data_IF_826918044387
#
_entry.id   IF_826918044387
#
_cell.length_a   1.000
_cell.length_b   1.000
_cell.length_c   1.000
_cell.angle_alpha   90.00
_cell.angle_beta   90.00
_cell.angle_gamma   90.00
#
_symmetry.space_group_name_H-M   'P 1'
#
loop_
_entity.id
_entity.type
_entity.pdbx_description
1 polymer ?
#
# COMPACT_ATOMS: atom_id res chain seq x y z
N UNK A 1 -24.16 3.72 -16.31
CA UNK A 1 -23.79 2.51 -16.08
C UNK A 1 -24.46 1.84 -14.69
N UNK A 2 -25.19 0.80 -14.49
CA UNK A 2 -25.95 0.25 -13.36
C UNK A 2 -24.99 -0.25 -12.26
N UNK A 3 -25.12 0.43 -11.13
CA UNK A 3 -24.07 0.42 -10.22
C UNK A 3 -23.95 -0.69 -9.41
N UNK A 4 -24.08 -2.20 -10.19
CA UNK A 4 -24.47 -3.47 -9.08
C UNK A 4 -23.49 -4.45 -9.42
N UNK A 5 -22.09 -3.60 -10.27
CA UNK A 5 -20.89 -4.64 -10.30
C UNK A 5 -19.98 -3.58 -9.97
N UNK A 6 -19.06 -4.21 -8.40
CA UNK A 6 -18.53 -3.48 -8.47
C UNK A 6 -16.84 -3.24 -9.06
N UNK A 7 -16.00 -2.08 -8.83
CA UNK A 7 -14.74 -1.92 -9.68
C UNK A 7 -13.84 -3.16 -10.11
N UNK A 8 -14.16 -3.82 -8.54
CA UNK A 8 -13.43 -5.36 -8.03
C UNK A 8 -14.21 -6.25 -7.84
N UNK A 9 -14.83 -7.31 -8.28
CA UNK A 9 -14.98 -8.23 -8.21
C UNK A 9 -14.58 -8.92 -6.23
N UNK A 10 -15.69 -9.19 -5.39
CA UNK A 10 -15.34 -9.47 -4.16
C UNK A 10 -13.75 -10.54 -3.87
N UNK A 11 -13.60 -11.44 -4.75
CA UNK A 11 -12.00 -12.36 -4.18
C UNK A 11 -10.99 -11.33 -4.24
N UNK A 12 -11.01 -9.90 -5.25
CA UNK A 12 -9.68 -8.99 -4.85
C UNK A 12 -9.75 -7.63 -3.93
N UNK A 13 -10.74 -7.14 -3.18
CA UNK A 13 -10.92 -6.32 -2.47
C UNK A 13 -11.37 -6.87 -1.11
N UNK A 14 -11.68 -8.17 -1.16
CA UNK A 14 -12.53 -8.30 0.49
C UNK A 14 -11.20 -9.53 0.69
N UNK A 15 -11.36 -10.31 0.30
CA UNK A 15 -10.44 -12.26 0.15
C UNK A 15 -8.80 -12.12 -0.02
N UNK A 16 -8.49 -11.14 -0.88
CA UNK A 16 -7.23 -11.08 -0.99
C UNK A 16 -6.65 -10.52 0.02
N UNK A 17 -6.97 -9.04 0.42
CA UNK A 17 -6.06 -8.63 1.87
C UNK A 17 -6.64 -9.64 3.23
N UNK A 18 -7.84 -9.80 3.38
CA UNK A 18 -7.73 -11.23 4.33
C UNK A 18 -7.22 -12.40 4.16
N UNK A 19 -6.55 -12.95 3.04
CA UNK A 19 -5.80 -14.36 3.19
C UNK A 19 -4.63 -13.69 2.87
N UNK A 20 -4.03 -12.45 2.65
CA UNK A 20 -2.54 -12.27 2.48
C UNK A 20 -2.66 -12.20 4.72
N UNK A 21 -3.23 -11.82 5.36
CA UNK A 21 -2.68 -11.69 6.86
C UNK A 21 -2.96 -13.52 7.72
N UNK A 22 -4.27 -14.02 6.57
CA UNK A 22 -4.32 -15.02 7.04
C UNK A 22 -3.12 -16.42 6.49
N UNK A 23 -2.57 -15.85 5.71
CA UNK A 23 -1.46 -16.82 5.40
C UNK A 23 -0.26 -16.85 6.11
N UNK A 24 -0.12 -15.90 6.49
CA UNK A 24 1.23 -15.12 7.50
C UNK A 24 0.78 -15.69 8.91
N UNK A 25 0.01 -15.26 9.54
CA UNK A 25 -0.53 -15.52 9.98
C UNK A 25 -0.76 -17.06 10.99
N UNK A 26 -0.92 -18.24 9.55
CA UNK A 26 -1.27 -19.40 9.46
C UNK A 26 0.36 -19.91 9.25
N UNK A 27 1.58 -19.47 8.88
CA UNK A 27 2.52 -19.76 8.66
C UNK A 27 3.50 -19.49 9.63
N UNK A 28 2.92 -17.98 10.97
CA UNK A 28 3.45 -17.79 12.46
C UNK A 28 3.12 -19.05 13.10
N UNK A 29 1.80 -19.25 12.89
CA UNK A 29 0.86 -20.56 13.71
C UNK A 29 1.78 -22.42 13.72
N UNK A 30 1.77 -22.32 12.31
CA UNK A 30 1.96 -23.62 11.91
C UNK A 30 2.72 -24.41 12.05
N UNK A 31 4.28 -23.32 11.57
CA UNK A 31 5.73 -23.64 11.65
C UNK A 31 6.57 -22.07 11.70
N UNK A 32 6.82 -21.53 13.44
CA UNK A 32 7.72 -21.08 13.68
C UNK A 32 8.90 -21.08 12.56
N UNK A 33 10.19 -22.18 12.83
CA UNK A 33 10.97 -21.66 12.44
C UNK A 33 10.81 -21.07 10.65
N UNK A 34 10.29 -21.87 10.38
CA UNK A 34 10.06 -21.60 8.64
C UNK A 34 9.29 -20.10 8.71
N UNK A 35 8.64 -19.66 9.45
CA UNK A 35 8.15 -17.80 8.97
C UNK A 35 9.50 -17.41 9.79
N UNK A 36 10.12 -17.70 10.31
CA UNK A 36 10.89 -16.97 10.93
C UNK A 36 12.40 -16.90 9.82
N UNK A 37 12.60 -17.81 9.36
CA UNK A 37 13.39 -18.25 7.56
C UNK A 37 13.15 -17.18 6.78
N UNK A 38 11.42 -16.97 6.27
CA UNK A 38 11.04 -16.53 5.03
C UNK A 38 10.55 -15.38 5.23
N UNK A 39 9.91 -15.05 6.57
CA UNK A 39 9.31 -13.51 6.86
C UNK A 39 10.50 -12.45 7.21
N UNK A 40 11.62 -13.02 7.72
CA UNK A 40 13.00 -12.12 8.64
C UNK A 40 13.73 -11.64 7.33
N UNK A 41 13.47 -12.42 6.08
CA UNK A 41 14.60 -12.22 5.31
C UNK A 41 14.12 -11.06 4.31
N UNK A 42 15.21 -9.99 3.69
CA UNK A 42 15.34 -9.28 2.51
C UNK A 42 15.04 -9.40 1.10
N UNK A 43 14.09 -10.75 1.33
CA UNK A 43 13.90 -11.45 -0.11
C UNK A 43 12.69 -12.80 0.54
N UNK A 44 11.54 -11.57 1.40
CA UNK A 44 10.55 -12.63 2.22
C UNK A 44 9.25 -12.12 1.32
N UNK A 45 8.42 -13.38 1.87
CA UNK A 45 7.27 -13.18 0.51
C UNK A 45 6.27 -11.78 0.94
N UNK A 46 6.27 -11.39 2.09
CA UNK A 46 6.18 -9.73 2.20
C UNK A 46 6.60 -8.76 1.43
N UNK A 47 8.00 -8.48 1.62
CA UNK A 47 8.83 -7.44 0.41
C UNK A 47 8.79 -7.30 -0.98
N UNK A 48 8.63 -9.26 -1.33
CA UNK A 48 8.62 -9.46 -2.64
C UNK A 48 6.98 -9.24 -2.95
N UNK A 49 5.97 -9.52 -2.41
CA UNK A 49 4.79 -9.52 -2.29
C UNK A 49 4.83 -7.77 -2.83
N UNK A 50 5.06 -7.13 -1.94
CA UNK A 50 4.87 -5.75 -2.02
C UNK A 50 5.65 -4.88 -3.09
N UNK A 51 6.52 -5.74 -3.75
CA UNK A 51 7.02 -4.87 -5.33
C UNK A 51 6.13 -5.76 -6.21
N UNK A 52 5.94 -6.72 -6.14
CA UNK A 52 4.86 -7.49 -7.18
C UNK A 52 3.72 -6.42 -7.50
N UNK A 53 2.85 -6.15 -6.07
CA UNK A 53 1.66 -5.27 -6.11
C UNK A 53 1.94 -4.26 -6.76
N UNK A 54 2.76 -3.59 -6.44
CA UNK A 54 3.36 -2.40 -6.93
C UNK A 54 3.86 -1.76 -7.92
N UNK A 55 4.22 -2.93 -8.81
CA UNK A 55 4.91 -3.18 -10.15
C UNK A 55 3.15 -2.93 -10.98
N UNK A 56 2.30 -4.00 -10.77
CA UNK A 56 0.82 -4.27 -10.83
C UNK A 56 0.01 -2.82 -11.43
N UNK A 57 0.01 -2.01 -9.66
CA UNK A 57 -0.10 -0.65 -9.33
C UNK A 57 0.18 0.14 -10.60
N UNK A 58 1.59 0.37 -10.68
CA UNK A 58 2.15 1.06 -11.52
C UNK A 58 1.57 1.00 -12.77
N UNK A 59 1.69 -0.22 -13.12
CA UNK A 59 1.57 -0.29 -14.85
C UNK A 59 -0.08 0.23 -15.01
N UNK A 60 -1.05 -0.25 -14.42
CA UNK A 60 -2.31 0.27 -14.26
C UNK A 60 -2.67 2.21 -14.34
N UNK A 61 -1.63 3.03 -13.44
CA UNK A 61 -0.96 3.91 -13.46
C UNK A 61 -0.71 4.44 -15.15
N UNK A 62 -0.11 3.89 -15.63
CA UNK A 62 0.83 4.25 -16.15
C UNK A 62 -0.23 4.17 -17.92
N UNK A 63 -1.41 2.95 -17.49
CA UNK A 63 -2.32 2.59 -18.32
C UNK A 63 -3.50 3.55 -18.45
N UNK A 64 -3.99 4.03 -17.62
CA UNK A 64 -4.42 5.50 -16.94
C UNK A 64 -3.97 6.62 -17.86
N UNK A 65 -2.56 6.91 -17.54
CA UNK A 65 -1.98 8.16 -18.31
C UNK A 65 -2.41 8.29 -19.82
N UNK A 66 -2.67 7.28 -20.38
CA UNK A 66 -3.06 7.58 -21.60
C UNK A 66 -4.31 7.39 -21.91
N UNK A 67 -5.34 8.14 -21.30
CA UNK A 67 -6.53 8.66 -21.26
C UNK A 67 -6.86 9.37 -20.77
N UNK A 68 -5.63 10.46 -20.02
CA UNK A 68 -5.72 11.39 -19.10
C UNK A 68 -6.87 12.80 -19.62
N UNK A 69 -6.74 12.81 -21.12
CA UNK A 69 -7.15 13.43 -21.71
C UNK A 69 -9.37 13.77 -21.55
N UNK A 70 -9.65 12.44 -20.62
CA UNK A 70 -11.22 12.48 -20.03
C UNK A 70 -11.16 13.04 -19.01
N UNK A 71 -9.60 12.94 -18.22
CA UNK A 71 -10.38 14.00 -16.70
C UNK A 71 -11.05 15.45 -16.81
N UNK A 72 -11.77 15.80 -15.76
CA UNK A 72 -12.74 17.06 -15.78
C UNK A 72 -11.55 18.30 -15.36
N UNK A 73 -10.45 17.79 -15.06
CA UNK A 73 -9.72 19.16 -14.89
C UNK A 73 -7.83 18.48 -14.85
N UNK A 74 -7.21 19.43 -15.60
CA UNK A 74 -6.29 18.70 -16.08
C UNK A 74 -4.95 18.63 -14.70
N UNK A 75 -4.96 19.36 -13.78
CA UNK A 75 -4.52 18.95 -12.46
C UNK A 75 -4.44 17.47 -11.55
N UNK A 76 -5.53 17.29 -12.43
CA UNK A 76 -6.00 15.57 -12.04
C UNK A 76 -5.01 14.44 -12.56
N UNK A 77 -3.89 14.75 -14.05
CA UNK A 77 -2.76 14.47 -14.72
C UNK A 77 -2.05 14.90 -13.66
N UNK A 78 -1.46 15.60 -12.70
CA UNK A 78 -0.25 16.03 -11.69
C UNK A 78 -0.80 15.01 -10.97
N UNK A 79 -2.27 15.18 -10.40
CA UNK A 79 -2.13 13.91 -9.12
C UNK A 79 -1.65 12.56 -9.47
N UNK A 80 -2.49 12.61 -10.83
CA UNK A 80 -2.33 11.11 -10.94
C UNK A 80 -0.43 10.50 -11.14
N UNK A 81 0.52 11.06 -11.79
CA UNK A 81 1.40 11.13 -12.11
C UNK A 81 2.09 11.30 -10.78
N UNK A 82 1.61 12.62 -9.55
CA UNK A 82 1.98 12.20 -8.46
C UNK A 82 2.08 10.55 -7.25
N UNK A 83 0.87 9.94 -7.94
CA UNK A 83 0.84 8.49 -7.25
C UNK A 83 0.96 7.71 -7.72
N UNK A 84 1.64 7.57 -9.05
CA UNK A 84 2.45 6.69 -9.78
C UNK A 84 4.08 7.11 -9.63
N UNK A 85 4.41 8.24 -9.60
CA UNK A 85 5.89 8.62 -9.02
C UNK A 85 6.37 7.92 -7.53
N UNK A 86 5.39 8.23 -7.05
CA UNK A 86 5.52 7.63 -5.07
C UNK A 86 4.95 6.13 -5.34
N UNK A 87 4.67 5.82 -5.60
CA UNK A 87 4.33 3.96 -6.16
C UNK A 87 5.75 3.29 -6.75
N UNK A 88 6.34 4.19 -8.09
CA UNK A 88 7.70 3.90 -8.29
C UNK A 88 8.75 4.22 -7.54
N UNK A 89 9.06 5.10 -6.44
CA UNK A 89 9.78 5.40 -4.99
C UNK A 89 9.34 4.28 -4.53
N UNK A 90 8.34 4.11 -4.20
CA UNK A 90 8.20 3.16 -2.51
C UNK A 90 8.91 1.12 -3.25
N UNK A 91 8.37 1.04 -4.55
CA UNK A 91 8.63 0.13 -5.20
C UNK A 91 10.22 -0.28 -5.23
N UNK A 92 11.05 0.95 -5.89
CA UNK A 92 12.24 1.32 -5.88
C UNK A 92 12.75 0.80 -4.15
N UNK A 93 12.34 1.61 -2.89
CA UNK A 93 12.87 1.38 -1.79
C UNK A 93 12.59 -0.07 -1.50
N UNK A 94 11.64 -0.64 -1.72
CA UNK A 94 11.76 -1.95 -1.13
C UNK A 94 12.27 -2.74 -2.09
N UNK A 95 12.91 -2.09 -3.18
CA UNK A 95 13.67 -3.42 -3.98
C UNK A 95 15.06 -3.40 -3.75
N UNK A 96 15.32 -2.28 -2.96
CA UNK A 96 16.79 -1.48 -3.26
C UNK A 96 17.01 -1.40 -4.69
N UNK A 97 16.17 -0.96 -5.49
CA UNK A 97 16.37 -0.42 -6.61
C UNK A 97 16.67 -1.49 -7.86
N UNK A 98 16.16 -2.58 -7.46
CA UNK A 98 17.05 -4.13 -7.99
C UNK A 98 18.16 -5.12 -7.62
N UNK A 99 18.72 -4.55 -6.33
CA UNK A 99 20.20 -4.92 -6.45
C UNK A 99 19.67 -6.03 -5.77
N UNK A 100 18.85 -6.71 -4.95
CA UNK A 100 18.53 -8.22 -4.52
C UNK A 100 18.64 -9.13 -5.67
N UNK A 101 17.75 -9.01 -7.10
CA UNK A 101 17.90 -9.80 -8.27
C UNK A 101 18.88 -9.53 -8.91
N UNK A 102 19.57 -8.47 -9.23
CA UNK A 102 20.64 -8.58 -9.81
C UNK A 102 22.03 -8.84 -9.30
N UNK A 103 22.11 -8.49 -8.37
CA UNK A 103 23.40 -8.66 -7.36
C UNK A 103 24.71 -7.34 -7.60
N UNK A 104 24.31 -6.65 -7.75
CA UNK A 104 25.68 -5.34 -7.61
C UNK A 104 25.62 -4.75 -6.37
N UNK A 105 27.12 -4.70 -6.19
CA UNK A 105 27.50 -4.11 -4.96
C UNK A 105 26.85 -2.75 -4.62
N UNK A 106 27.03 -2.42 -3.67
CA UNK A 106 26.51 -1.20 -2.84
C UNK A 106 27.77 0.30 -3.34
N UNK A 107 27.69 0.98 -3.71
CA UNK A 107 28.31 2.26 -4.00
C UNK A 107 29.35 2.85 -2.62
N UNK A 108 29.90 2.85 -2.51
CA UNK A 108 31.25 3.74 -1.56
C UNK A 108 30.76 4.63 -0.99
N UNK A 109 30.08 5.44 -1.32
CA UNK A 109 28.79 6.20 -1.25
C UNK A 109 27.81 6.01 -0.50
N UNK A 110 27.23 4.98 -0.76
CA UNK A 110 26.19 4.54 0.24
C UNK A 110 26.74 3.61 1.38
N UNK A 111 27.74 2.91 0.87
CA UNK A 111 28.02 1.93 2.09
C UNK A 111 28.28 2.78 3.89
N UNK A 112 28.95 4.11 3.17
CA UNK A 112 28.92 4.57 4.46
C UNK A 112 27.83 5.57 4.92
N UNK A 113 26.46 5.29 4.85
CA UNK A 113 24.60 5.63 4.93
C UNK A 113 23.93 4.83 5.26
N UNK A 114 24.40 3.76 4.29
CA UNK A 114 23.30 2.84 4.80
C UNK A 114 23.82 1.61 5.52
N UNK A 115 22.79 1.95 6.14
CA UNK A 115 23.04 0.46 7.57
C UNK A 115 23.18 -1.04 6.90
N UNK A 116 22.69 -1.46 5.89
CA UNK A 116 22.45 -2.61 5.44
C UNK A 116 22.50 -3.24 4.26
N UNK A 117 23.82 -2.26 3.83
CA UNK A 117 25.09 -1.91 2.18
C UNK A 117 23.94 -2.68 1.15
N UNK A 118 22.92 -1.69 1.19
CA UNK A 118 21.64 -1.71 0.30
C UNK A 118 21.68 0.28 -0.82
N UNK A 119 21.19 -0.06 -1.64
CA UNK A 119 20.92 0.55 -2.56
C UNK A 119 19.60 1.57 -2.51
N UNK A 120 19.73 1.67 -1.36
CA UNK A 120 18.29 2.70 -0.98
C UNK A 120 18.48 3.94 -0.02
N UNK A 121 17.49 4.60 0.21
CA UNK A 121 17.15 5.85 1.07
C UNK A 121 16.68 5.18 2.05
N UNK A 122 15.82 4.74 2.15
CA UNK A 122 14.82 4.48 3.70
C UNK A 122 16.12 4.15 4.76
N UNK A 123 16.84 3.05 4.38
CA UNK A 123 17.90 2.61 4.72
C UNK A 123 18.85 3.37 5.23
N UNK A 124 19.22 4.39 5.14
CA UNK A 124 19.84 5.69 5.83
C UNK A 124 19.46 6.41 6.28
N UNK A 125 18.82 6.64 7.03
CA UNK A 125 17.97 7.06 8.09
C UNK A 125 16.44 7.40 8.37
N UNK A 126 16.23 6.98 9.83
CA UNK A 126 15.21 6.96 10.34
C UNK A 126 13.57 8.17 9.53
N UNK A 127 14.51 9.16 9.05
CA UNK A 127 13.71 9.97 8.79
C UNK A 127 12.97 9.30 7.36
N UNK A 128 13.89 8.83 6.49
CA UNK A 128 13.76 8.31 4.94
C UNK A 128 12.60 7.11 5.35
N UNK A 129 12.86 6.28 6.50
CA UNK A 129 11.96 5.22 6.87
C UNK A 129 10.98 5.25 7.33
N UNK A 130 10.55 6.99 7.92
CA UNK A 130 9.45 6.56 9.04
C UNK A 130 8.47 7.95 8.21
N UNK A 131 9.00 8.87 7.42
CA UNK A 131 8.05 9.85 6.94
C UNK A 131 7.26 9.81 5.86
N UNK A 132 7.72 8.88 4.67
CA UNK A 132 6.91 8.04 3.68
C UNK A 132 5.89 7.06 4.36
N UNK A 133 6.12 6.88 5.18
CA UNK A 133 5.50 5.60 5.79
C UNK A 133 4.16 6.55 6.31
N UNK A 134 4.85 7.62 6.85
CA UNK A 134 3.12 8.35 7.69
C UNK A 134 2.51 8.82 6.86
N UNK A 135 3.32 9.65 5.49
CA UNK A 135 2.61 10.00 4.83
C UNK A 135 1.37 9.43 4.40
N UNK A 136 1.68 8.08 3.82
CA UNK A 136 0.75 7.10 3.16
C UNK A 136 -0.19 6.58 4.06
N UNK A 137 0.22 6.72 5.36
CA UNK A 137 -0.46 6.04 6.46
C UNK A 137 -1.88 7.30 6.42
N UNK A 138 -1.48 8.60 6.83
CA UNK A 138 -2.50 9.86 6.65
C UNK A 138 -2.79 9.40 5.92
N UNK A 139 -2.53 9.44 4.43
CA UNK A 139 -3.55 9.41 3.30
C UNK A 139 -4.41 8.48 3.17
N UNK A 140 -4.32 6.72 3.43
CA UNK A 140 -5.07 6.33 3.86
C UNK A 140 -6.34 5.94 4.83
N UNK A 141 -5.78 6.83 6.01
CA UNK A 141 -6.74 7.07 7.19
C UNK A 141 -7.81 8.41 6.65
N UNK A 142 -7.18 9.45 6.20
CA UNK A 142 -8.14 10.51 5.29
C UNK A 142 -9.00 9.91 4.58
N UNK A 143 -8.28 9.86 3.65
CA UNK A 143 -9.01 9.68 2.38
C UNK A 143 -10.62 7.79 2.44
N UNK A 144 -9.73 7.06 3.48
CA UNK A 144 -10.44 5.69 3.30
C UNK A 144 -11.39 5.16 4.45
N UNK A 145 -10.72 5.96 5.67
CA UNK A 145 -11.69 5.76 6.82
C UNK A 145 -12.56 7.16 7.51
N UNK A 146 -11.84 8.47 7.88
CA UNK A 146 -12.27 9.32 7.94
C UNK A 146 -12.77 9.87 6.75
N UNK A 147 -12.96 10.37 5.82
CA UNK A 147 -14.21 11.05 4.70
C UNK A 147 -14.97 9.53 4.65
N UNK A 148 -15.05 8.45 4.51
CA UNK A 148 -16.45 7.67 4.93
C UNK A 148 -17.43 8.14 5.59
N UNK A 149 -16.89 8.11 6.71
CA UNK A 149 -17.22 8.02 8.30
C UNK A 149 -17.95 9.92 8.15
N UNK A 150 -17.49 10.68 7.65
CA UNK A 150 -17.77 11.65 7.51
C UNK A 150 -19.07 12.17 6.39
N UNK A 151 -18.69 11.71 5.39
CA UNK A 151 -20.15 11.26 4.61
C UNK A 151 -20.83 10.73 4.94
N UNK A 152 -21.29 9.40 5.69
CA UNK A 152 -22.43 9.17 6.64
C UNK A 152 -22.61 9.65 7.69
N UNK A 153 -21.86 10.53 8.76
CA UNK A 153 -22.00 11.31 9.45
C UNK A 153 -22.84 12.64 8.75
N UNK A 154 -23.03 12.78 7.61
CA UNK A 154 -23.76 14.21 7.03
C UNK A 154 -24.51 13.35 5.95
N UNK A 155 -24.80 12.07 6.09
CA UNK A 155 -25.82 11.90 5.26
C UNK A 155 -25.14 11.98 3.54
N UNK A 156 -24.28 12.32 3.37
CA UNK A 156 -23.69 12.52 1.93
C UNK A 156 -23.48 11.16 1.19
N UNK A 157 -23.69 11.16 -0.01
CA UNK A 157 -23.29 10.03 -0.85
C UNK A 157 -22.19 10.29 -1.39
N UNK A 158 -21.69 8.84 -1.25
CA UNK A 158 -19.80 9.08 -2.07
C UNK A 158 -20.08 9.80 -3.77
N UNK A 159 -19.20 10.34 -4.11
CA UNK A 159 -18.62 10.91 -4.90
C UNK A 159 -18.89 9.89 -6.26
N UNK A 160 -19.76 9.87 -7.32
CA UNK A 160 -20.31 9.25 -8.12
C UNK A 160 -20.21 9.98 -9.34
N UNK A 161 -20.14 11.06 -9.50
CA UNK A 161 -19.94 11.70 -10.95
C UNK A 161 -18.57 11.93 -11.39
N UNK A 162 -18.31 11.31 -12.47
CA UNK A 162 -17.00 11.82 -13.41
C UNK A 162 -16.62 12.97 -13.38
N UNK A 163 -17.93 14.13 -13.24
CA UNK A 163 -17.39 15.58 -13.44
C UNK A 163 -16.77 15.86 -12.50
N UNK A 164 -17.21 15.42 -10.90
CA UNK A 164 -16.68 16.08 -9.44
C UNK A 164 -15.13 14.89 -9.82
N UNK A 165 -14.50 16.34 -9.15
CA UNK A 165 -13.15 16.12 -8.82
C UNK A 165 -13.02 15.05 -7.23
N UNK A 166 -13.69 15.36 -7.13
CA UNK A 166 -13.64 14.13 -5.26
C UNK A 166 -14.02 12.46 -6.12
N UNK A 167 -14.61 12.42 -7.13
CA UNK A 167 -14.61 11.22 -7.65
C UNK A 167 -13.80 10.46 -7.80
N UNK A 168 -12.21 11.71 -8.18
CA UNK A 168 -10.91 10.66 -9.11
C UNK A 168 -9.69 10.52 -7.77
N UNK A 169 -10.15 11.66 -6.55
CA UNK A 169 -9.13 11.90 -5.21
C UNK A 169 -9.17 10.44 -5.01
N UNK A 170 -10.69 10.55 -4.15
CA UNK A 170 -10.91 9.69 -2.90
C UNK A 170 -10.94 8.24 -3.25
N UNK A 171 -10.43 7.84 -3.16
CA UNK A 171 -10.51 6.11 -3.06
C UNK A 171 -11.75 5.45 -2.71
N UNK A 172 -12.30 4.03 -4.05
CA UNK A 172 -13.34 3.68 -4.11
C UNK A 172 -13.63 2.75 -2.09
N UNK A 173 -15.21 2.73 -1.98
CA UNK A 173 -15.11 1.99 -0.99
C UNK A 173 -14.45 0.80 -1.03
N UNK A 174 -14.35 0.06 -1.91
CA UNK A 174 -13.95 -1.56 -2.21
C UNK A 174 -11.92 -1.60 -1.64
N UNK A 175 -11.51 -0.03 -0.96
CA UNK A 175 -10.51 -0.29 -0.57
C UNK A 175 -10.54 -0.31 0.87
N UNK A 176 -11.74 -0.03 1.40
CA UNK A 176 -12.03 -0.08 3.04
C UNK A 176 -11.48 -1.05 3.35
N UNK A 177 -11.77 -2.81 3.21
CA UNK A 177 -10.79 -3.51 3.92
C UNK A 177 -9.36 -3.97 4.03
N UNK A 178 -8.96 -3.46 3.00
CA UNK A 178 -7.21 -2.95 2.73
C UNK A 178 -7.17 -2.10 3.75
N UNK A 179 -7.73 -0.58 4.04
CA UNK A 179 -7.43 0.25 4.65
C UNK A 179 -7.44 -0.02 6.32
N UNK A 180 -8.64 -0.73 6.29
CA UNK A 180 -8.84 -1.32 7.60
C UNK A 180 -7.49 -2.45 8.38
N UNK A 181 -7.32 -3.13 7.46
CA UNK A 181 -5.91 -4.26 7.73
C UNK A 181 -4.59 -3.81 7.91
N UNK A 182 -4.37 -1.96 6.62
CA UNK A 182 -3.25 -1.49 6.94
C UNK A 182 -3.30 -0.92 8.66
N UNK A 183 -4.14 -0.41 8.73
CA UNK A 183 -3.98 0.14 10.34
C UNK A 183 -4.23 -0.25 11.20
N UNK A 184 -5.06 -2.10 11.46
CA UNK A 184 -5.44 -2.83 12.45
C UNK A 184 -3.79 -3.85 12.34
N UNK A 185 -3.08 -3.93 11.69
CA UNK A 185 -1.87 -5.03 11.98
C UNK A 185 -0.68 -4.21 12.52
N UNK A 186 -1.03 -3.00 13.00
CA UNK A 186 0.41 -2.26 14.15
C UNK A 186 -0.51 -2.10 15.09
N UNK A 187 -1.80 -2.47 15.40
CA UNK A 187 -2.48 -1.99 16.81
C UNK A 187 -1.44 -2.49 17.81
N UNK A 188 -1.20 -4.57 17.52
CA UNK A 188 -0.93 -4.96 18.90
C UNK A 188 0.49 -4.27 19.17
N UNK A 189 1.74 -3.65 18.54
CA UNK A 189 2.72 -3.15 18.95
C UNK A 189 2.55 -1.75 19.21
N UNK A 190 1.75 -1.00 19.08
CA UNK A 190 1.31 -0.15 19.13
C UNK A 190 0.58 -0.05 20.99
N UNK A 191 0.09 -0.82 21.53
CA UNK A 191 -0.56 -1.20 22.61
C UNK A 191 0.91 -1.95 23.50
N UNK A 192 1.25 -2.26 22.90
CA UNK A 192 2.65 -2.94 23.62
C UNK A 192 3.46 -1.40 23.96
N UNK A 193 3.68 -0.67 23.28
CA UNK A 193 4.56 0.64 23.08
C UNK A 193 4.09 1.72 23.81
N UNK A 194 2.81 1.71 24.33
CA UNK A 194 1.94 2.58 25.02
C UNK A 194 1.42 1.78 26.52
N UNK A 195 1.40 0.49 26.22
CA UNK A 195 0.62 0.19 27.35
C UNK A 195 1.73 -0.65 28.50
N UNK A 196 2.62 -1.00 27.74
CA UNK A 196 3.68 -2.12 28.18
C UNK A 196 3.19 -3.51 27.94
N UNK A 197 2.02 -3.91 27.17
CA UNK A 197 1.38 -5.13 27.42
C UNK A 197 2.33 -6.02 26.37
N UNK A 198 2.60 -6.93 26.62
CA UNK A 198 3.62 -7.90 25.37
C UNK A 198 2.36 -8.45 24.42
N UNK A 199 2.91 -8.22 22.82
CA UNK A 199 2.17 -8.50 21.79
C UNK A 199 1.82 -10.27 22.01
N UNK A 200 0.10 -10.36 21.86
CA UNK A 200 -0.01 -11.81 21.78
C UNK A 200 0.18 -12.48 21.08
N UNK A 201 0.65 -13.77 21.36
CA UNK A 201 1.05 -14.46 19.96
C UNK A 201 -0.81 -15.18 19.14
N UNK A 202 -0.74 -15.26 18.08
CA UNK A 202 0.46 -15.48 17.04
C UNK A 202 0.28 -13.48 16.16
N UNK A 203 0.24 -12.67 17.13
CA UNK A 203 0.08 -11.33 16.18
C UNK A 203 1.58 -10.35 16.55
N UNK A 204 2.90 -11.26 16.75
CA UNK A 204 3.71 -10.95 17.06
C UNK A 204 4.89 -10.98 15.88
N UNK A 205 4.29 -10.82 14.74
CA UNK A 205 4.60 -10.62 13.54
C UNK A 205 5.26 -9.17 13.07
N UNK A 206 6.34 -8.95 12.31
CA UNK A 206 6.84 -7.82 11.06
C UNK A 206 5.90 -7.46 10.50
N UNK A 207 5.18 -6.24 11.89
CA UNK A 207 3.65 -5.70 11.41
C UNK A 207 4.25 -4.49 10.25
N UNK A 208 5.13 -4.16 10.78
CA UNK A 208 5.80 -2.86 9.63
C UNK A 208 6.05 -3.09 8.36
N UNK A 209 6.17 -4.06 7.73
CA UNK A 209 6.41 -4.98 6.42
C UNK A 209 5.12 -5.09 6.30
N UNK A 210 4.56 -6.36 7.05
CA UNK A 210 2.78 -6.33 7.04
C UNK A 210 2.34 -5.05 6.26
N UNK A 211 2.40 -4.19 7.41
CA UNK A 211 1.22 -2.73 7.58
C UNK A 211 2.55 -2.08 5.92
N UNK A 212 3.46 -2.19 5.41
CA UNK A 212 3.83 -1.28 3.96
C UNK A 212 2.81 -2.55 2.90
N UNK A 213 3.67 -3.71 3.36
CA UNK A 213 2.49 -4.41 2.13
C UNK A 213 0.78 -4.19 1.74
N UNK A 214 0.19 -3.70 3.05
CA UNK A 214 -1.00 -3.14 2.52
C UNK A 214 -1.36 -1.89 2.54
N UNK A 215 0.02 -0.92 2.01
CA UNK A 215 0.37 0.63 2.03
C UNK A 215 0.19 0.26 0.27
N UNK A 216 1.20 -0.95 -0.02
CA UNK A 216 1.18 -1.07 -1.60
C UNK A 216 -0.18 -1.77 -2.66
N UNK A 217 -0.59 -2.58 -1.67
CA UNK A 217 -1.94 -3.08 -2.02
C UNK A 217 -2.63 -2.04 -2.27
N UNK A 218 -2.94 -1.12 -1.15
CA UNK A 218 -4.32 0.24 -1.19
C UNK A 218 -3.88 0.79 -2.34
N UNK A 219 -2.63 1.39 -2.65
CA UNK A 219 -2.12 2.63 -3.29
C UNK A 219 -1.94 1.99 -5.29
N UNK A 220 -1.82 0.17 -5.27
CA UNK A 220 -2.17 -0.23 -6.32
C UNK A 220 -3.94 -0.66 -6.72
N UNK A 221 -4.49 -0.82 -5.81
CA UNK A 221 -5.81 -1.29 -6.21
C UNK A 221 -6.40 0.72 -6.39
N UNK A 222 -6.29 1.12 -5.73
CA UNK A 222 -6.73 2.45 -5.90
C UNK A 222 -6.13 3.22 -7.39
N UNK A 223 -4.86 2.84 -7.90
CA UNK A 223 -4.63 3.01 -9.56
C UNK A 223 -5.28 2.29 -10.27
N UNK A 224 -5.37 1.22 -10.02
CA UNK A 224 -6.54 0.25 -11.00
C UNK A 224 -8.01 0.67 -10.86
N UNK A 225 -8.25 1.01 -9.73
CA UNK A 225 -9.79 1.99 -9.42
C UNK A 225 -9.60 3.26 -10.57
N UNK A 226 -8.74 3.73 -10.24
CA UNK A 226 -8.37 5.17 -11.33
C UNK A 226 -8.61 4.70 -12.72
N UNK A 227 -7.69 3.79 -13.23
CA UNK A 227 -7.82 3.22 -14.55
C UNK A 227 -9.17 2.56 -14.86
N UNK A 228 -9.90 1.82 -14.39
CA UNK A 228 -10.99 1.30 -14.61
C UNK A 228 -12.18 2.43 -15.07
N UNK A 229 -12.25 3.45 -13.64
CA UNK A 229 -13.27 4.29 -13.54
C UNK A 229 -13.01 5.42 -15.01
N UNK A 230 -11.82 5.50 -15.45
CA UNK A 230 -11.29 6.50 -16.72
C UNK A 230 -11.43 5.70 -17.70
N UNK A 231 -11.84 4.11 -17.79
CA UNK A 231 -12.00 3.71 -19.15
C UNK A 231 -13.50 3.38 -19.21
N UNK A 232 -14.28 3.42 -18.08
CA UNK A 232 -15.98 3.31 -18.27
C UNK A 232 -16.38 4.65 -18.97
N UNK A 233 -15.43 5.96 -18.58
CA UNK A 233 -15.56 7.36 -18.83
C UNK A 233 -15.72 7.59 -20.63
#
# INVERSE_FOLDING_TARGET
MNSKDGIFPSWAWIWLPIAALAVELGFRMLNEPVYRIFWQSELGPVETGTVVVLLSGILAGLMALRQVGKLPARWLKGWLILAIAGSIYFCGEEASWGQHWVGWETPQAMSNLNDQDETNLHNTSSWLDQKPRLLLELGILIGSLLYPLYLWLRQRAWPSDPADVHYWIWPDRQLLPTALLAMAVVLPQRFEKLFGWPVPYPLDIRTSETQEFYFALFISLYLYSFQKRLHAK
#
